data_IF_449829127708
#
_entry.id   IF_449829127708
#
_cell.length_a   1.000
_cell.length_b   1.000
_cell.length_c   1.000
_cell.angle_alpha   90.00
_cell.angle_beta   90.00
_cell.angle_gamma   90.00
#
_symmetry.space_group_name_H-M   'P 1'
#
loop_
_entity.id
_entity.type
_entity.pdbx_description
1 polymer ?
#
# COMPACT_ATOMS: atom_id res chain seq x y z
N UNK A 1 -21.59 -35.30 -8.67
CA UNK A 1 -20.99 -34.90 -10.41
C UNK A 1 -20.08 -34.09 -9.80
N UNK A 2 -18.88 -33.89 -9.87
CA UNK A 2 -18.01 -32.89 -9.86
C UNK A 2 -18.55 -31.24 -11.29
N UNK A 3 -19.15 -30.47 -10.47
CA UNK A 3 -19.35 -29.37 -11.42
C UNK A 3 -18.04 -28.83 -11.95
N UNK A 4 -17.52 -29.34 -13.61
CA UNK A 4 -16.91 -28.56 -14.19
C UNK A 4 -17.24 -27.44 -14.85
N UNK A 5 -16.96 -26.66 -13.70
CA UNK A 5 -17.58 -25.23 -14.67
C UNK A 5 -16.49 -24.83 -15.57
N UNK A 6 -17.12 -24.99 -16.83
CA UNK A 6 -16.21 -24.81 -18.32
C UNK A 6 -15.72 -23.40 -17.91
N UNK A 7 -15.79 -22.12 -17.31
CA UNK A 7 -15.76 -20.56 -17.22
C UNK A 7 -14.65 -20.70 -15.99
N UNK A 8 -13.11 -20.34 -16.70
CA UNK A 8 -12.03 -19.85 -15.07
C UNK A 8 -12.50 -18.39 -15.11
N UNK A 9 -12.72 -17.82 -14.21
CA UNK A 9 -13.16 -16.63 -14.31
C UNK A 9 -11.09 -16.16 -13.27
N UNK A 10 -10.78 -14.97 -14.58
CA UNK A 10 -9.41 -14.89 -13.80
C UNK A 10 -9.98 -13.92 -12.62
N UNK A 11 -8.78 -14.23 -11.84
CA UNK A 11 -8.73 -13.36 -10.50
C UNK A 11 -8.76 -11.80 -10.84
N UNK A 12 -8.06 -11.44 -12.20
CA UNK A 12 -7.84 -10.11 -12.69
C UNK A 12 -7.84 -9.95 -13.58
N UNK A 13 -8.10 -9.06 -14.49
CA UNK A 13 -7.76 -8.83 -15.98
C UNK A 13 -7.73 -7.45 -16.43
N UNK A 14 -5.90 -7.07 -15.96
CA UNK A 14 -5.46 -5.36 -16.17
C UNK A 14 -6.24 -5.09 -17.56
N UNK A 15 -6.22 -3.34 -17.82
CA UNK A 15 -6.36 -2.21 -18.42
C UNK A 15 -5.60 -2.14 -18.89
N UNK A 16 -5.14 -2.00 -19.91
CA UNK A 16 -3.87 -1.17 -20.83
C UNK A 16 -4.85 -0.34 -22.46
N UNK A 17 -4.96 0.44 -22.73
CA UNK A 17 -5.32 1.12 -23.45
C UNK A 17 -4.10 1.82 -24.30
N UNK A 18 -5.43 2.50 -25.17
CA UNK A 18 -4.54 3.33 -26.20
C UNK A 18 -3.32 4.35 -25.54
N UNK A 19 -4.56 5.33 -24.61
CA UNK A 19 -3.81 6.38 -23.99
C UNK A 19 -2.56 5.74 -22.87
N UNK A 20 -2.59 5.15 -22.49
CA UNK A 20 -1.39 4.57 -21.50
C UNK A 20 -0.34 4.21 -22.30
N UNK A 21 -0.99 3.34 -23.66
CA UNK A 21 0.41 2.90 -24.76
C UNK A 21 1.12 4.23 -25.32
N UNK A 22 -0.07 5.42 -25.93
CA UNK A 22 0.59 6.75 -26.35
C UNK A 22 1.37 6.72 -24.92
N UNK A 23 1.09 7.31 -23.64
CA UNK A 23 1.97 7.62 -22.78
C UNK A 23 3.45 6.58 -22.45
N UNK A 24 2.86 5.97 -22.77
CA UNK A 24 4.42 5.07 -22.61
C UNK A 24 5.33 5.67 -24.05
N UNK A 25 4.83 5.29 -25.05
CA UNK A 25 5.72 5.53 -26.15
C UNK A 25 6.27 7.17 -25.65
N UNK A 26 5.42 8.27 -25.54
CA UNK A 26 5.77 9.05 -25.91
C UNK A 26 7.08 9.58 -24.54
N UNK A 27 7.14 8.97 -23.49
CA UNK A 27 7.68 8.71 -21.96
C UNK A 27 9.39 8.47 -23.43
N UNK A 28 9.40 7.60 -23.70
CA UNK A 28 10.66 6.93 -24.21
C UNK A 28 11.39 7.55 -24.94
N UNK A 29 10.87 8.30 -26.43
CA UNK A 29 10.85 9.14 -27.12
C UNK A 29 11.57 10.74 -27.01
N UNK A 30 11.10 10.79 -25.27
CA UNK A 30 11.00 12.19 -25.00
C UNK A 30 11.68 12.74 -23.78
N UNK A 31 11.75 11.74 -22.92
CA UNK A 31 12.11 11.37 -21.48
C UNK A 31 13.75 11.04 -21.12
N UNK A 32 14.15 11.44 -20.01
CA UNK A 32 15.43 10.17 -19.73
C UNK A 32 14.68 8.81 -19.00
N UNK A 33 14.89 8.14 -19.68
CA UNK A 33 14.53 6.56 -19.29
C UNK A 33 14.93 6.30 -17.80
N UNK A 34 15.77 7.34 -16.81
CA UNK A 34 15.69 6.88 -15.57
C UNK A 34 15.34 7.76 -14.58
N UNK A 35 14.45 7.99 -13.91
CA UNK A 35 14.01 9.52 -13.15
C UNK A 35 14.06 10.74 -14.33
N UNK A 36 12.99 10.39 -15.31
CA UNK A 36 12.19 11.13 -16.29
C UNK A 36 11.25 11.98 -15.23
N UNK A 37 10.41 13.14 -16.58
CA UNK A 37 9.43 14.21 -16.23
C UNK A 37 8.50 13.21 -15.56
N UNK A 38 8.13 12.15 -15.96
CA UNK A 38 6.68 11.44 -15.74
C UNK A 38 6.94 10.96 -14.37
N UNK A 39 8.04 10.46 -13.79
CA UNK A 39 8.60 10.44 -12.19
C UNK A 39 8.21 10.84 -11.41
N UNK A 40 8.49 12.55 -11.94
CA UNK A 40 8.15 13.40 -10.48
C UNK A 40 6.89 13.93 -10.51
N UNK A 41 5.80 14.14 -12.17
CA UNK A 41 5.13 14.32 -12.19
C UNK A 41 4.20 13.64 -11.41
N UNK A 42 4.35 12.13 -11.87
CA UNK A 42 3.65 11.39 -10.91
C UNK A 42 3.48 11.15 -8.95
N UNK A 43 4.48 11.20 -9.12
CA UNK A 43 5.13 11.87 -7.27
C UNK A 43 3.93 13.09 -6.97
N UNK A 44 3.77 14.07 -7.70
CA UNK A 44 3.38 15.06 -7.18
C UNK A 44 1.69 14.94 -7.05
N UNK A 45 1.46 14.60 -8.36
CA UNK A 45 -0.10 13.76 -8.69
C UNK A 45 -0.60 12.84 -7.70
N UNK A 46 0.40 11.90 -7.28
CA UNK A 46 0.37 10.90 -6.25
C UNK A 46 0.10 11.87 -4.87
N UNK A 47 1.07 12.10 -4.51
CA UNK A 47 0.73 13.31 -3.06
C UNK A 47 -0.16 14.32 -3.75
N UNK A 48 -0.61 14.28 -3.95
CA UNK A 48 -1.86 15.17 -4.14
C UNK A 48 -3.02 14.67 -3.96
N UNK A 49 -3.21 13.22 -4.68
CA UNK A 49 -4.05 12.12 -4.65
C UNK A 49 -4.24 11.94 -3.28
N UNK A 50 -3.55 11.45 -2.24
CA UNK A 50 -3.49 11.02 -0.83
C UNK A 50 -3.76 12.48 0.12
N UNK A 51 -3.73 13.56 -0.38
CA UNK A 51 -3.42 14.66 0.90
C UNK A 51 -2.16 14.92 1.21
N UNK A 52 -0.87 13.95 0.80
CA UNK A 52 0.42 14.78 1.62
C UNK A 52 1.24 15.92 1.09
N UNK A 53 2.46 15.80 1.42
CA UNK A 53 2.79 17.36 0.66
C UNK A 53 3.76 16.38 -0.02
N UNK A 54 4.74 15.33 0.22
CA UNK A 54 5.80 14.33 -0.44
C UNK A 54 5.26 13.25 -1.26
N UNK A 55 5.67 12.78 -2.31
CA UNK A 55 5.73 10.98 -2.70
C UNK A 55 6.82 10.53 -3.11
N UNK A 56 7.53 9.92 -2.99
CA UNK A 56 8.90 8.90 -3.19
C UNK A 56 8.72 7.98 -4.08
N UNK A 57 8.53 7.65 -5.39
CA UNK A 57 8.34 6.30 -6.38
C UNK A 57 9.56 5.32 -5.54
N UNK A 58 9.17 4.53 -6.28
CA UNK A 58 10.41 3.82 -5.46
C UNK A 58 9.97 1.74 -6.39
N UNK A 59 11.03 0.93 -6.26
CA UNK A 59 10.74 -0.17 -7.37
C UNK A 59 10.47 -1.10 -7.09
N UNK A 60 9.63 -1.03 -5.99
CA UNK A 60 8.26 -1.93 -5.40
C UNK A 60 7.88 -1.83 -4.18
N UNK A 61 6.33 -1.93 -3.61
CA UNK A 61 5.82 -1.58 -2.33
C UNK A 61 6.55 -2.24 -0.90
N UNK A 62 7.07 -3.09 -1.39
CA UNK A 62 8.40 -3.89 -0.48
C UNK A 62 9.66 -3.11 -0.32
N UNK A 63 9.77 -2.33 -1.36
CA UNK A 63 11.11 -1.28 -1.63
C UNK A 63 10.67 0.02 -0.65
N UNK A 64 9.23 0.23 -0.73
CA UNK A 64 8.74 1.94 -0.14
C UNK A 64 8.99 1.34 1.77
N UNK A 65 8.13 0.38 1.69
CA UNK A 65 8.09 -0.45 3.27
C UNK A 65 9.58 -0.01 3.77
N UNK A 66 10.69 -0.91 3.27
CA UNK A 66 11.52 -0.70 3.72
C UNK A 66 12.45 0.40 3.83
N UNK A 67 12.61 1.22 2.67
CA UNK A 67 13.32 2.65 2.29
C UNK A 67 12.07 3.34 3.61
N UNK A 68 10.86 3.47 3.49
CA UNK A 68 10.04 3.70 4.69
C UNK A 68 10.48 4.14 5.92
N UNK A 69 11.07 2.66 6.73
CA UNK A 69 11.46 2.61 7.90
C UNK A 69 13.05 2.77 8.01
N UNK A 70 13.86 2.86 7.14
CA UNK A 70 14.88 3.11 7.42
C UNK A 70 15.25 4.76 7.08
N UNK A 71 14.11 5.51 6.91
CA UNK A 71 13.85 6.53 6.25
C UNK A 71 13.45 7.55 7.62
N UNK A 72 12.95 6.60 8.43
CA UNK A 72 12.67 7.11 10.07
C UNK A 72 13.88 6.92 11.20
N UNK A 73 15.00 6.27 10.28
CA UNK A 73 15.63 5.76 11.51
C UNK A 73 15.96 4.82 12.12
N UNK A 74 14.60 3.77 11.61
CA UNK A 74 14.28 2.20 12.28
C UNK A 74 15.67 1.49 12.02
N UNK A 75 16.20 0.69 12.90
CA UNK A 75 17.68 -0.42 13.02
C UNK A 75 17.76 -1.73 13.45
N UNK A 76 18.65 -1.80 13.65
CA UNK A 76 18.55 -3.57 14.16
C UNK A 76 18.14 -3.43 15.78
N UNK A 77 18.32 -2.14 16.61
CA UNK A 77 18.02 -2.60 17.87
C UNK A 77 16.42 -2.39 18.16
N UNK A 78 15.65 -2.07 17.09
CA UNK A 78 14.15 -1.47 17.45
C UNK A 78 13.38 -3.08 16.64
N UNK A 79 12.01 -3.06 17.50
CA UNK A 79 11.06 -4.10 17.17
C UNK A 79 9.97 -3.07 16.58
N UNK A 80 9.14 -3.63 15.54
CA UNK A 80 8.44 -3.16 14.87
C UNK A 80 7.24 -4.09 14.94
N UNK A 81 5.90 -3.60 15.09
CA UNK A 81 4.35 -4.78 15.45
C UNK A 81 3.88 -4.18 14.09
N UNK A 82 3.46 -5.39 13.54
CA UNK A 82 2.36 -5.91 12.33
C UNK A 82 1.99 -7.00 12.46
N UNK A 83 1.29 -7.58 11.81
CA UNK A 83 0.31 -9.06 11.22
C UNK A 83 0.96 -9.50 11.02
N UNK A 84 0.86 -11.41 11.24
CA UNK A 84 0.96 -12.09 10.34
C UNK A 84 0.12 -12.49 9.28
N UNK A 85 -0.90 -11.93 9.83
CA UNK A 85 -2.12 -12.00 8.73
C UNK A 85 -2.20 -11.14 7.66
N UNK A 86 -1.17 -10.80 6.88
CA UNK A 86 -0.73 -9.76 5.59
C UNK A 86 -0.18 -10.90 4.65
N UNK A 87 0.63 -9.65 3.62
CA UNK A 87 1.01 -10.56 2.71
C UNK A 87 2.67 -9.91 3.23
N UNK A 88 3.93 -11.24 3.13
CA UNK A 88 4.75 -11.53 3.55
C UNK A 88 5.71 -10.49 3.48
N UNK A 89 5.43 -9.11 2.61
CA UNK A 89 6.22 -8.24 2.06
C UNK A 89 6.19 -6.98 3.47
N UNK A 90 5.67 -7.46 3.80
CA UNK A 90 4.95 -6.14 5.54
C UNK A 90 6.22 -6.65 6.25
N UNK A 91 6.52 -7.91 6.82
CA UNK A 91 7.43 -8.38 7.71
C UNK A 91 8.67 -8.73 7.47
N UNK A 92 8.74 -8.85 5.91
CA UNK A 92 10.03 -8.80 4.93
C UNK A 92 10.97 -7.45 4.90
N UNK A 93 10.05 -5.89 4.62
CA UNK A 93 10.30 -4.88 4.91
C UNK A 93 11.23 -4.77 6.23
N UNK A 94 10.59 -5.13 7.21
CA UNK A 94 11.01 -4.63 8.77
C UNK A 94 12.40 -5.38 8.88
N UNK A 95 12.50 -6.83 8.01
CA UNK A 95 13.65 -7.69 8.60
C UNK A 95 14.98 -7.12 7.42
N UNK A 96 14.41 -6.15 6.29
CA UNK A 96 15.65 -5.74 5.24
C UNK A 96 15.78 -4.11 5.65
N UNK A 97 14.86 -3.64 6.66
CA UNK A 97 15.25 -2.39 6.98
C UNK A 97 16.07 -2.54 8.39
N UNK A 98 16.34 -3.78 9.09
CA UNK A 98 17.26 -4.25 10.21
C UNK A 98 16.56 -4.88 11.47
N UNK A 99 15.20 -3.85 11.68
CA UNK A 99 14.58 -4.63 12.59
C UNK A 99 14.05 -5.89 12.69
N UNK A 100 13.89 -5.97 14.07
CA UNK A 100 12.90 -6.97 14.78
C UNK A 100 11.30 -6.98 14.31
N UNK A 101 10.36 -7.77 13.24
CA UNK A 101 8.82 -7.89 13.63
C UNK A 101 8.37 -8.60 14.59
N UNK A 102 7.83 -7.89 14.92
CA UNK A 102 6.65 -8.76 16.44
C UNK A 102 5.61 -8.39 15.79
N UNK A 103 4.79 -9.52 16.39
CA UNK A 103 3.46 -9.93 15.51
C UNK A 103 2.26 -9.72 16.79
N UNK A 104 1.09 -8.96 16.77
CA UNK A 104 -0.28 -9.19 17.05
C UNK A 104 -0.93 -8.98 15.89
N UNK A 105 -2.05 -9.92 16.45
CA UNK A 105 -3.31 -10.41 15.50
C UNK A 105 -4.68 -9.36 15.00
N UNK A 106 -4.86 -10.17 14.25
CA UNK A 106 -6.30 -9.25 13.89
C UNK A 106 -7.66 -8.86 14.30
N UNK A 107 -8.17 -7.95 13.99
CA UNK A 107 -10.01 -8.16 14.38
C UNK A 107 -10.50 -9.58 14.32
N UNK A 108 -11.25 -10.15 15.02
CA UNK A 108 -11.88 -11.24 15.21
C UNK A 108 -13.24 -11.48 13.98
N UNK A 109 -13.81 -10.30 13.93
CA UNK A 109 -14.50 -10.35 12.71
C UNK A 109 -13.90 -9.73 11.52
N UNK A 110 -12.82 -9.51 11.40
CA UNK A 110 -12.28 -8.20 10.59
C UNK A 110 -10.79 -9.09 9.90
N UNK A 111 -10.05 -8.27 9.23
CA UNK A 111 -8.94 -8.72 8.34
C UNK A 111 -7.83 -7.73 9.00
N UNK A 112 -7.81 -6.69 9.34
CA UNK A 112 -7.09 -5.78 9.92
C UNK A 112 -6.29 -5.78 11.38
N UNK A 113 -4.87 -5.64 11.22
CA UNK A 113 -4.79 -5.49 12.98
C UNK A 113 -5.55 -4.51 13.66
N UNK A 114 -5.27 -5.45 14.85
CA UNK A 114 -6.65 -4.68 16.09
C UNK A 114 -5.20 -3.72 16.95
N UNK A 115 -6.10 -2.75 17.13
CA UNK A 115 -5.41 -1.73 18.15
C UNK A 115 -5.16 -2.05 19.51
N UNK A 116 -5.72 -2.91 20.01
CA UNK A 116 -5.47 -3.22 21.59
C UNK A 116 -5.02 -4.17 21.53
N UNK A 117 -5.06 -5.24 20.44
CA UNK A 117 -3.79 -6.57 20.94
C UNK A 117 -1.97 -6.01 20.34
N UNK A 118 -2.26 -4.74 19.51
CA UNK A 118 -0.92 -3.46 19.51
C UNK A 118 -0.22 -3.09 20.69
N UNK A 119 -1.83 -2.46 21.33
CA UNK A 119 -1.18 -2.22 22.71
C UNK A 119 -0.89 -3.02 23.62
N UNK A 120 -1.46 -4.17 23.63
CA UNK A 120 -0.89 -5.64 24.85
C UNK A 120 0.55 -5.98 24.24
N UNK A 121 1.14 -5.71 22.90
CA UNK A 121 2.17 -6.47 22.58
C UNK A 121 3.11 -5.39 22.78
N UNK A 122 3.19 -4.01 22.98
CA UNK A 122 4.45 -3.41 23.16
C UNK A 122 5.46 -3.65 23.91
N UNK A 123 6.88 -3.19 23.95
CA UNK A 123 7.71 -3.31 24.56
C UNK A 123 8.28 -1.88 24.71
N UNK A 124 9.56 -1.85 25.25
CA UNK A 124 10.95 -0.78 25.31
C UNK A 124 11.52 -0.89 24.07
N UNK A 125 11.69 -1.55 23.37
CA UNK A 125 11.65 -1.52 21.73
C UNK A 125 11.16 -1.06 20.79
N UNK A 126 9.89 -1.36 21.48
CA UNK A 126 8.79 -1.38 19.91
C UNK A 126 9.11 0.28 19.74
N UNK A 127 9.44 0.46 18.51
CA UNK A 127 9.92 1.94 17.59
C UNK A 127 8.92 2.44 17.04
N UNK A 128 7.83 1.40 16.02
CA UNK A 128 7.10 1.45 14.82
C UNK A 128 5.77 0.59 14.82
N UNK A 129 4.45 0.84 14.22
CA UNK A 129 3.31 -0.32 14.09
C UNK A 129 3.48 -0.20 12.39
N UNK A 130 3.01 -0.91 11.68
CA UNK A 130 2.63 -0.71 10.58
C UNK A 130 1.45 -1.96 10.40
N UNK A 131 0.31 -1.06 10.59
CA UNK A 131 -1.27 -1.28 9.80
C UNK A 131 -1.47 -1.22 8.44
N UNK A 132 -1.72 -2.71 7.91
CA UNK A 132 -2.03 -2.75 7.05
C UNK A 132 -3.47 -2.47 6.28
N UNK A 133 -3.66 -2.15 4.92
CA UNK A 133 -4.86 -1.85 4.53
C UNK A 133 -5.58 -3.15 4.18
N UNK A 134 -5.95 -4.37 4.75
CA UNK A 134 -6.23 -5.41 4.21
C UNK A 134 -6.75 -5.33 3.06
N UNK A 135 -7.13 -6.11 1.59
CA UNK A 135 -8.08 -6.00 1.13
C UNK A 135 -8.74 -4.91 0.59
N UNK A 136 -8.27 -3.43 0.91
CA UNK A 136 -8.78 -2.28 0.11
C UNK A 136 -9.51 -2.02 1.26
N UNK A 137 -9.46 -2.56 2.38
CA UNK A 137 -10.21 -1.89 4.13
C UNK A 137 -9.24 -1.12 4.85
N UNK A 138 -9.38 0.42 4.69
CA UNK A 138 -8.75 1.08 5.90
C UNK A 138 -8.98 0.36 7.21
N UNK A 139 -7.85 -0.09 7.79
CA UNK A 139 -7.32 0.20 9.25
C UNK A 139 -8.14 1.01 10.09
N UNK A 140 -7.96 1.24 11.41
CA UNK A 140 -9.03 1.86 12.41
C UNK A 140 -8.03 3.07 12.69
N UNK A 141 -7.60 3.50 12.32
CA UNK A 141 -6.24 4.45 11.88
C UNK A 141 -6.81 5.68 12.60
N UNK A 142 -7.55 6.05 13.26
CA UNK A 142 -8.00 7.16 14.18
C UNK A 142 -6.98 6.74 15.50
N UNK A 143 -7.73 5.22 15.82
CA UNK A 143 -7.04 4.43 16.84
C UNK A 143 -5.40 4.54 16.44
N UNK A 144 -4.86 3.63 16.27
CA UNK A 144 -3.69 3.83 15.35
C UNK A 144 -3.07 5.27 15.84
N UNK A 145 -3.78 6.53 15.13
CA UNK A 145 -2.88 7.63 15.56
C UNK A 145 -2.84 7.68 17.45
N UNK A 146 -4.11 7.81 18.14
CA UNK A 146 -4.14 7.85 19.32
C UNK A 146 -3.21 6.67 20.15
N UNK A 147 -2.89 5.95 19.51
CA UNK A 147 -1.97 5.19 20.15
C UNK A 147 -0.50 5.42 20.29
N UNK A 148 -0.11 5.49 18.65
CA UNK A 148 0.49 6.26 18.01
C UNK A 148 1.43 7.64 19.07
N UNK A 149 0.49 8.41 19.06
CA UNK A 149 1.00 9.66 19.66
C UNK A 149 1.19 9.27 21.59
N UNK A 150 0.22 8.15 22.27
CA UNK A 150 0.24 7.95 23.46
C UNK A 150 2.06 7.47 23.90
N UNK A 151 2.05 6.69 23.07
CA UNK A 151 3.03 5.57 23.27
C UNK A 151 4.83 6.33 22.87
N UNK A 152 4.69 7.39 21.84
CA UNK A 152 5.52 8.19 20.84
C UNK A 152 6.10 7.09 20.31
N UNK A 153 5.45 6.30 19.29
CA UNK A 153 5.71 5.44 18.24
C UNK A 153 5.19 5.97 17.22
N UNK A 154 6.25 5.78 16.07
CA UNK A 154 5.98 6.03 15.23
C UNK A 154 4.83 4.99 14.07
N UNK A 155 3.96 5.43 13.05
CA UNK A 155 3.18 4.45 12.33
C UNK A 155 3.49 4.58 10.99
N UNK A 156 3.55 3.49 10.12
CA UNK A 156 3.86 3.33 8.58
C UNK A 156 2.59 2.82 8.08
N UNK A 157 1.72 3.08 7.18
CA UNK A 157 0.58 2.91 6.97
C UNK A 157 1.27 1.89 5.95
N UNK A 158 0.78 0.65 5.53
CA UNK A 158 1.05 -0.24 4.32
C UNK A 158 -0.53 -0.24 3.80
N UNK A 159 -0.73 0.70 2.83
CA UNK A 159 -1.33 1.05 1.59
C UNK A 159 -1.50 0.24 0.45
N UNK A 160 -0.34 -0.76 0.73
CA UNK A 160 -0.34 -1.17 -1.15
C UNK A 160 -1.52 -2.24 -1.49
N UNK A 161 -2.52 -2.29 -0.88
CA UNK A 161 -3.89 -2.60 -1.22
C UNK A 161 -5.15 -2.00 -1.21
N UNK A 162 -4.91 -0.37 -1.30
CA UNK A 162 -5.70 0.26 -0.77
C UNK A 162 -6.16 2.00 -1.10
N UNK A 163 -5.55 1.90 -2.63
CA UNK A 163 -5.50 2.85 -3.34
C UNK A 163 -6.58 3.51 -3.28
N UNK A 164 -6.73 4.83 -2.60
CA UNK A 164 -7.95 5.46 -2.70
C UNK A 164 -9.14 5.20 -1.81
N UNK A 165 -8.47 4.24 -0.68
CA UNK A 165 -9.57 3.72 0.56
C UNK A 165 -9.67 5.37 1.18
N UNK A 166 -10.83 5.25 2.02
CA UNK A 166 -10.82 6.55 2.82
C UNK A 166 -11.58 6.04 4.07
N UNK A 167 -11.01 6.81 5.42
CA UNK A 167 -11.73 7.05 6.54
C UNK A 167 -12.15 8.45 6.98
N UNK A 168 -13.23 8.47 6.99
CA UNK A 168 -14.24 10.04 7.58
C UNK A 168 -13.41 11.01 6.60
N UNK A 169 -13.27 10.91 5.00
CA UNK A 169 -12.94 11.41 4.14
C UNK A 169 -11.71 12.08 3.74
N UNK A 170 -10.50 11.22 4.67
CA UNK A 170 -9.02 10.95 4.79
C UNK A 170 -8.71 10.10 4.21
N UNK A 171 -7.94 9.80 2.94
CA UNK A 171 -7.69 9.10 2.17
C UNK A 171 -6.06 8.05 2.86
N UNK A 172 -6.33 7.06 2.75
CA UNK A 172 -5.56 6.05 3.41
C UNK A 172 -3.76 6.79 2.92
N UNK A 173 -3.07 6.33 3.58
CA UNK A 173 -1.26 6.78 3.38
C UNK A 173 -1.18 7.67 3.56
N UNK A 174 -2.22 8.40 4.54
CA UNK A 174 -2.21 10.27 5.09
C UNK A 174 -1.92 10.09 6.42
N UNK A 175 -2.54 8.88 7.31
CA UNK A 175 -2.94 8.99 8.42
C UNK A 175 -1.72 8.97 9.40
N UNK A 176 -0.40 8.10 9.35
CA UNK A 176 0.67 8.05 9.68
C UNK A 176 1.30 8.76 9.49
N UNK A 177 2.61 8.64 10.16
CA UNK A 177 4.12 9.75 9.48
C UNK A 177 4.64 9.08 8.36
N UNK A 178 3.99 7.54 7.50
CA UNK A 178 4.40 7.67 5.99
C UNK A 178 3.68 6.59 5.46
N UNK A 179 3.01 6.83 4.80
CA UNK A 179 2.41 5.33 3.92
C UNK A 179 3.07 4.98 2.51
N UNK A 180 2.67 3.58 2.98
CA UNK A 180 3.64 2.90 1.21
C UNK A 180 2.43 2.47 0.51
N UNK A 181 2.64 2.58 -0.70
CA UNK A 181 2.08 1.79 -2.19
C UNK A 181 2.62 1.04 -2.88
N UNK A 182 1.89 -0.09 -3.37
CA UNK A 182 2.50 -1.50 -4.25
C UNK A 182 1.61 -0.93 -5.74
N UNK A 183 2.09 -0.69 -7.03
CA UNK A 183 1.71 -0.68 -8.10
C UNK A 183 1.56 -2.14 -9.33
N UNK A 184 1.90 -3.14 -8.65
CA UNK A 184 2.05 -4.52 -8.55
C UNK A 184 0.78 -4.62 -9.45
N UNK A 185 0.74 -5.88 -10.25
CA UNK A 185 -0.43 -5.88 -11.48
C UNK A 185 -2.01 -5.96 -10.98
N UNK A 186 -1.51 -6.80 -9.92
CA UNK A 186 -3.26 -6.98 -9.36
C UNK A 186 -3.73 -6.09 -8.62
N UNK A 187 -3.03 -4.91 -7.96
CA UNK A 187 -3.83 -3.67 -7.01
C UNK A 187 -4.44 -2.74 -7.92
N UNK A 188 -5.63 -2.02 -6.75
CA UNK A 188 -6.80 -1.48 -7.78
C UNK A 188 -5.86 -0.47 -8.91
N UNK A 189 -4.97 -0.24 -8.86
CA UNK A 189 -4.00 0.52 -10.26
C UNK A 189 -2.80 -0.39 -10.37
N UNK A 190 -2.01 -0.19 -11.33
CA UNK A 190 -0.86 -0.61 -11.91
C UNK A 190 -0.14 0.07 -12.74
N UNK A 191 0.93 0.13 -12.59
CA UNK A 191 2.16 0.71 -13.72
C UNK A 191 2.67 -0.14 -14.74
N UNK A 192 1.67 -1.06 -15.10
CA UNK A 192 2.45 -1.85 -16.24
C UNK A 192 3.95 -2.75 -15.81
N UNK A 193 3.91 -3.45 -14.53
CA UNK A 193 5.19 -3.55 -14.35
C UNK A 193 5.40 -3.42 -12.42
N UNK A 194 6.56 -3.37 -12.11
CA UNK A 194 7.00 -3.69 -10.48
C UNK A 194 6.95 -2.05 -9.98
N UNK A 195 6.18 -1.64 -9.02
CA UNK A 195 6.48 -0.02 -8.69
C UNK A 195 6.04 0.25 -7.33
N UNK A 196 6.58 1.16 -6.33
CA UNK A 196 5.90 1.39 -4.94
C UNK A 196 5.95 3.36 -4.98
N UNK A 197 5.34 3.32 -4.01
CA UNK A 197 5.40 5.15 -3.13
C UNK A 197 5.48 4.82 -2.27
N UNK A 198 6.24 5.79 -1.54
CA UNK A 198 6.54 6.53 -0.28
C UNK A 198 5.51 7.55 -0.33
N UNK A 199 4.40 7.89 0.30
CA UNK A 199 4.16 9.24 1.49
C UNK A 199 3.94 9.70 2.36
N UNK A 200 4.65 11.24 2.44
CA UNK A 200 4.54 11.52 3.91
C UNK A 200 4.35 13.20 3.47
N UNK A 201 4.21 13.39 5.11
CA UNK A 201 3.92 15.57 5.27
C UNK A 201 5.77 15.57 5.67
N UNK A 202 6.36 14.82 6.13
CA UNK A 202 8.28 15.21 6.99
C UNK A 202 8.94 15.27 5.56
N UNK A 203 9.91 16.41 5.43
CA UNK A 203 10.25 16.81 4.08
C UNK A 203 11.95 15.80 4.61
N UNK A 204 12.17 15.79 5.86
CA UNK A 204 13.44 15.05 5.62
C UNK A 204 13.55 13.48 5.78
N UNK A 205 12.24 12.97 5.94
CA UNK A 205 11.94 11.75 5.72
C UNK A 205 11.98 11.78 4.12
N UNK A 206 10.94 12.34 3.28
CA UNK A 206 11.24 12.53 1.75
C UNK A 206 12.15 12.34 0.95
N UNK A 207 12.93 13.56 1.58
CA UNK A 207 14.64 13.73 1.22
C UNK A 207 15.10 12.25 1.40
N UNK A 208 15.40 11.46 2.86
CA UNK A 208 16.36 10.70 3.14
C UNK A 208 16.19 9.05 2.00
N UNK A 209 14.66 9.31 1.67
CA UNK A 209 13.58 8.20 1.07
C UNK A 209 14.10 8.41 -0.44
N UNK A 210 14.34 9.62 -1.00
CA UNK A 210 14.93 10.15 -2.04
C UNK A 210 16.40 9.48 -2.24
N UNK A 211 17.03 9.92 -1.56
CA UNK A 211 18.20 9.28 -0.95
C UNK A 211 18.91 7.80 -1.70
N UNK A 212 18.27 7.34 -0.35
CA UNK A 212 18.16 5.85 -0.09
C UNK A 212 17.68 4.90 -1.55
N UNK A 213 16.29 4.89 -2.61
CA UNK A 213 16.08 4.89 -3.66
C UNK A 213 17.11 4.17 -4.80
N UNK A 214 18.29 5.72 -4.64
CA UNK A 214 19.17 6.15 -5.74
C UNK A 214 20.20 6.28 -4.92
N UNK A 215 20.85 5.05 -4.85
CA UNK A 215 22.18 4.38 -4.12
C UNK A 215 22.58 5.45 -2.82
N UNK A 216 21.73 6.14 -2.07
CA UNK A 216 21.92 6.90 -1.34
C UNK A 216 22.81 8.11 -1.51
N UNK A 217 22.28 8.58 -2.67
CA UNK A 217 23.07 9.91 -3.43
C UNK A 217 22.24 11.17 -2.59
N UNK A 218 23.43 11.69 -2.17
CA UNK A 218 23.10 13.36 -1.55
C UNK A 218 23.66 14.24 -3.08
N UNK A 219 24.32 14.13 -3.76
CA UNK A 219 24.92 14.93 -4.74
C UNK A 219 25.07 13.79 -5.77
N UNK A 220 25.49 14.65 -7.18
CA UNK A 220 25.98 13.94 -8.54
C UNK A 220 26.93 12.94 -7.95
N UNK A 221 28.26 13.13 -7.08
CA UNK A 221 29.41 11.93 -6.94
C UNK A 221 29.52 11.74 -5.20
N UNK A 222 28.16 11.97 -4.51
CA UNK A 222 28.11 11.69 -2.99
C UNK A 222 27.07 10.90 -2.23
N UNK A 223 27.37 10.56 -1.73
CA UNK A 223 26.24 9.14 -1.32
C UNK A 223 26.51 9.31 0.21
N UNK A 224 25.30 9.83 0.62
CA UNK A 224 25.46 10.41 2.22
C UNK A 224 25.06 8.53 3.21
N UNK A 225 24.54 7.62 2.24
CA UNK A 225 24.15 6.23 2.93
C UNK A 225 24.29 5.40 2.26
N UNK A 226 24.53 4.22 2.23
CA UNK A 226 23.93 2.68 1.78
C UNK A 226 22.67 2.51 1.66
N UNK A 227 22.65 3.31 0.06
CA UNK A 227 21.30 2.95 -0.79
C UNK A 227 20.70 1.65 -1.68
N UNK A 228 19.84 1.87 -2.51
CA UNK A 228 19.27 0.98 -3.13
C UNK A 228 19.43 1.42 -4.80
N UNK A 229 19.51 0.88 -5.56
CA UNK A 229 18.96 1.30 -7.11
C UNK A 229 17.41 0.60 -6.92
N UNK A 230 16.61 0.84 -6.57
CA UNK A 230 14.99 1.01 -6.04
C UNK A 230 13.93 2.32 -6.71
N UNK A 231 14.82 2.68 -8.30
CA UNK A 231 13.80 3.78 -8.68
C UNK A 231 12.88 3.14 -9.26
N UNK A 232 11.17 3.85 -9.81
CA UNK A 232 10.58 3.84 -10.47
C UNK A 232 10.81 3.91 -12.03
N UNK A 233 10.37 3.02 -12.78
CA UNK A 233 10.69 3.45 -14.28
C UNK A 233 9.83 4.45 -14.86
N UNK A 234 10.19 5.17 -16.04
CA UNK A 234 10.11 6.53 -16.17
C UNK A 234 8.92 6.37 -17.06
N UNK A 235 8.33 5.02 -18.00
CA UNK A 235 7.37 4.21 -18.57
C UNK A 235 6.26 3.99 -17.69
N UNK A 236 6.84 3.33 -16.71
CA UNK A 236 6.14 2.80 -15.63
C UNK A 236 4.95 4.03 -15.10
N UNK A 237 5.97 4.80 -14.70
CA UNK A 237 5.20 6.48 -14.08
C UNK A 237 4.24 6.91 -15.17
N UNK A 238 4.39 7.00 -16.14
CA UNK A 238 3.74 7.89 -17.09
C UNK A 238 2.58 6.65 -17.87
N UNK A 239 2.28 5.52 -17.35
CA UNK A 239 1.07 4.79 -17.10
C UNK A 239 0.60 5.13 -16.21
N UNK A 240 0.92 4.80 -14.76
CA UNK A 240 0.49 5.27 -13.61
C UNK A 240 -0.14 6.40 -13.67
N UNK A 241 0.37 7.48 -13.97
CA UNK A 241 -0.41 9.08 -14.14
C UNK A 241 -1.47 8.56 -14.91
N UNK A 242 -2.33 8.04 -16.08
CA UNK A 242 -3.22 7.93 -16.82
C UNK A 242 -4.04 7.14 -15.96
N UNK A 243 -3.59 6.20 -15.20
CA UNK A 243 -4.54 5.38 -14.23
C UNK A 243 -4.99 5.88 -12.98
N UNK A 244 -4.24 7.49 -12.66
CA UNK A 244 -4.57 7.28 -11.53
C UNK A 244 -5.49 8.40 -11.54
N UNK A 245 -6.00 9.28 -12.84
CA UNK A 245 -7.16 10.08 -13.31
C UNK A 245 -8.29 9.23 -12.99
N UNK A 246 -8.18 7.78 -13.20
CA UNK A 246 -9.36 6.91 -13.33
C UNK A 246 -9.41 5.74 -12.16
N UNK A 247 -8.29 5.90 -10.94
CA UNK A 247 -9.10 5.08 -10.10
C UNK A 247 -10.04 5.05 -9.11
N UNK A 248 -10.76 6.85 -8.87
CA UNK A 248 -12.08 6.76 -8.33
C UNK A 248 -12.93 6.06 -8.97
N UNK A 249 -13.04 5.95 -10.42
CA UNK A 249 -14.06 5.47 -11.53
C UNK A 249 -13.73 4.22 -11.25
N UNK A 250 -12.77 3.48 -11.03
CA UNK A 250 -12.61 2.23 -10.83
C UNK A 250 -12.72 1.78 -9.60
N UNK A 251 -12.15 1.59 -8.53
CA UNK A 251 -12.82 1.57 -7.16
C UNK A 251 -14.12 1.90 -6.95
N UNK A 252 -15.40 3.11 -7.33
CA UNK A 252 -16.57 2.86 -7.61
C UNK A 252 -17.31 1.66 -7.96
N UNK A 253 -16.41 1.11 -9.32
CA UNK A 253 -16.97 -0.01 -10.19
C UNK A 253 -17.22 -1.26 -9.24
N UNK A 254 -15.51 -1.45 -8.55
CA UNK A 254 -15.05 -2.24 -7.66
C UNK A 254 -16.59 -2.56 -6.45
N UNK A 255 -16.85 -1.69 -5.88
CA UNK A 255 -17.62 -1.33 -4.85
C UNK A 255 -18.95 -1.76 -5.56
N UNK A 256 -19.31 -1.53 -6.42
CA UNK A 256 -20.55 -1.55 -7.40
C UNK A 256 -20.55 -3.24 -7.23
N UNK A 257 -19.59 -3.84 -7.74
CA UNK A 257 -19.15 -4.95 -8.15
C UNK A 257 -19.44 -6.15 -6.19
N UNK A 258 -19.01 -5.56 -5.22
CA UNK A 258 -18.82 -5.85 -3.79
C UNK A 258 -20.44 -5.75 -3.02
N UNK A 259 -21.07 -4.96 -3.32
CA UNK A 259 -22.56 -5.14 -3.16
C UNK A 259 -23.26 -5.64 -4.13
N UNK A 260 -22.78 -5.98 -5.16
CA UNK A 260 -23.53 -7.45 -6.02
C UNK A 260 -23.47 -8.19 -5.23
N UNK A 261 -22.02 -8.72 -5.17
CA UNK A 261 -21.46 -10.24 -4.19
C UNK A 261 -22.04 -9.88 -2.65
N UNK A 262 -22.35 -9.35 -2.01
CA UNK A 262 -23.01 -8.95 -0.73
C UNK A 262 -24.32 -9.24 -0.80
N UNK A 263 -25.60 -8.91 -1.98
CA UNK A 263 -26.46 -9.12 -2.15
C UNK A 263 -26.65 -10.76 -2.18
N UNK A 264 -26.03 -11.02 -3.16
CA UNK A 264 -26.30 -12.40 -3.67
C UNK A 264 -26.58 -13.48 -2.59
N UNK A 265 -24.94 -12.93 -2.29
CA UNK A 265 -24.39 -14.57 -1.31
C UNK A 265 -24.64 -14.10 0.25
N UNK A 266 -25.66 -13.32 0.67
CA UNK A 266 -25.95 -12.89 1.87
C UNK A 266 -26.62 -14.35 2.88
N UNK A 267 -27.05 -14.85 1.93
CA UNK A 267 -28.28 -16.14 2.32
C UNK A 267 -26.72 -17.49 2.19
N UNK A 268 -25.99 -17.25 1.44
CA UNK A 268 -25.26 -18.44 1.21
C UNK A 268 -25.41 -19.43 2.03
N UNK A 269 -24.99 -20.89 2.57
CA UNK A 269 -25.00 -21.27 3.55
C UNK A 269 -23.20 -21.75 3.53
N UNK A 270 -22.62 -21.39 4.67
CA UNK A 270 -21.28 -21.96 5.15
C UNK A 270 -20.53 -20.99 4.56
N UNK A 271 -20.88 -19.58 4.17
CA UNK A 271 -20.45 -18.95 3.30
C UNK A 271 -20.34 -17.19 4.98
N UNK A 272 -19.26 -17.32 5.05
CA UNK A 272 -18.93 -15.74 5.92
C UNK A 272 -18.46 -14.64 4.51
N UNK A 273 -19.01 -13.70 4.48
CA UNK A 273 -18.79 -12.66 4.32
C UNK A 273 -17.75 -11.04 4.91
N UNK A 274 -17.32 -10.76 4.25
CA UNK A 274 -15.68 -9.80 4.62
C UNK A 274 -16.85 -8.67 5.71
N UNK A 275 -16.42 -7.59 6.06
CA UNK A 275 -17.02 -6.80 7.03
C UNK A 275 -17.74 -5.98 6.22
N UNK A 276 -18.95 -5.56 6.70
CA UNK A 276 -19.56 -4.78 6.23
C UNK A 276 -18.94 -3.15 6.43
N UNK A 277 -18.80 -2.41 5.70
CA UNK A 277 -18.25 -0.90 5.47
C UNK A 277 -19.01 -0.27 6.89
N UNK A 278 -17.78 0.23 7.64
CA UNK A 278 -18.32 0.93 8.67
C UNK A 278 -18.67 2.59 8.55
N UNK A 279 -19.52 3.11 9.42
CA UNK A 279 -19.51 4.45 9.39
C UNK A 279 -17.90 5.49 9.20
N UNK A 280 -18.29 5.96 8.15
CA UNK A 280 -17.59 7.20 7.72
C UNK A 280 -16.28 5.88 6.78
N UNK A 281 -16.04 4.73 6.67
CA UNK A 281 -15.50 4.13 5.36
C UNK A 281 -15.61 3.88 4.15
N UNK A 282 -14.70 4.40 3.57
CA UNK A 282 -15.09 4.18 1.90
C UNK A 282 -13.89 2.59 1.56
N UNK A 283 -14.22 1.43 1.58
CA UNK A 283 -13.26 0.65 0.84
C UNK A 283 -12.98 0.27 -0.24
N UNK A 284 -11.82 0.08 -1.05
CA UNK A 284 -11.74 0.05 -2.67
C UNK A 284 -11.64 -1.35 -2.79
N UNK A 285 -12.24 -2.71 -2.22
CA UNK A 285 -11.85 -4.11 -2.63
C UNK A 285 -11.30 -3.95 -3.10
N UNK A 286 -9.48 -4.08 -3.15
CA UNK A 286 -9.02 -4.74 -3.84
C UNK A 286 -8.75 -6.74 -4.12
N UNK A 287 -9.90 -6.65 -3.14
CA UNK A 287 -10.35 -8.40 -2.85
C UNK A 287 -11.85 -8.66 -2.08
N UNK A 288 -12.93 -8.97 -2.94
CA UNK A 288 -13.91 -9.73 -2.07
C UNK A 288 -13.86 -11.04 -1.60
N UNK A 289 -12.86 -11.04 -0.28
CA UNK A 289 -12.83 -11.91 0.35
C UNK A 289 -13.42 -13.04 1.53
N UNK A 290 -14.11 -14.13 0.93
CA UNK A 290 -15.14 -14.88 2.33
C UNK A 290 -13.87 -16.11 2.88
N UNK A 291 -14.77 -16.23 4.09
CA UNK A 291 -14.66 -17.41 4.75
C UNK A 291 -15.52 -18.38 4.91
N UNK A 292 -14.84 -19.83 4.86
CA UNK A 292 -15.90 -21.02 4.61
C UNK A 292 -15.20 -21.79 5.66
N UNK A 293 -16.01 -22.99 6.76
CA UNK A 293 -15.66 -24.10 7.08
C UNK A 293 -15.18 -25.26 6.11
N UNK A 294 -16.11 -24.79 5.04
CA UNK A 294 -15.38 -26.42 3.51
C UNK A 294 -14.36 -25.17 2.87
N UNK A 295 -13.51 -24.46 2.83
CA UNK A 295 -12.61 -23.82 2.22
C UNK A 295 -11.63 -24.22 0.98
N UNK A 296 -11.62 -25.25 1.25
CA UNK A 296 -10.77 -26.59 0.17
C UNK A 296 -11.57 -27.48 -0.87
N UNK A 297 -12.91 -27.27 -0.78
CA UNK A 297 -13.98 -28.20 -0.51
C UNK A 297 -15.11 -26.92 -1.71
#
# INVERSE_FOLDING_TARGET
MPVTHGFKIPLMRPIVDQEMLQAAAVSLQNEKLVMGESVYKFEEEFARYCGTRYAVSTGSGTAALQIALQSMGIDQIDEVITTPFSFFATSNAIIHAGAQPRFADVENHGFNLDPQKVEASLTQKTRAIIPVHLYGHPARMNEFRDLADDKGISMIEDACQAHGAEQNGRRVGSFGHVGCFSFYTSKNMTVCGDGGMIVTNDEQVADTARSFRDCGRASKYTMARIGYTSRLNTVNAAIGRVQLRRLDKWNEARRGIANLYRRELTDAPGVELPPAEMSGETPVYHLFVVRSDHRDQ
#
